data_IF_538256458120
#
_entry.id   IF_538256458120
#
_cell.length_a   1.000
_cell.length_b   1.000
_cell.length_c   1.000
_cell.angle_alpha   90.00
_cell.angle_beta   90.00
_cell.angle_gamma   90.00
#
_symmetry.space_group_name_H-M   'P 1'
#
loop_
_entity.id
_entity.type
_entity.pdbx_description
1 polymer ?
#
# COMPACT_ATOMS: atom_id res chain seq x y z
N UNK A 1 -17.76 4.17 31.17
CA UNK A 1 -17.41 5.50 30.21
C UNK A 1 -15.45 4.92 30.12
N UNK A 2 -15.52 3.95 29.10
CA UNK A 2 -14.06 2.70 28.66
C UNK A 2 -13.90 3.30 27.46
N UNK A 3 -14.97 3.65 26.45
CA UNK A 3 -14.47 4.05 25.18
C UNK A 3 -14.09 5.08 24.70
N UNK A 4 -14.33 6.32 25.45
CA UNK A 4 -14.15 7.58 25.17
C UNK A 4 -12.78 8.17 24.77
N UNK A 5 -12.02 7.21 25.16
CA UNK A 5 -10.46 8.24 25.00
C UNK A 5 -9.85 7.26 23.17
N UNK A 6 -10.82 7.02 22.19
CA UNK A 6 -10.46 6.17 20.93
C UNK A 6 -11.04 7.14 20.27
N UNK A 7 -12.08 8.10 20.57
CA UNK A 7 -12.34 9.12 19.47
C UNK A 7 -12.05 10.53 19.70
N UNK A 8 -10.84 10.67 20.66
CA UNK A 8 -10.15 11.88 20.98
C UNK A 8 -8.73 11.84 19.79
N UNK A 9 -8.48 10.66 19.31
CA UNK A 9 -7.36 10.67 18.21
C UNK A 9 -7.50 10.83 16.66
N UNK A 10 -8.62 10.56 16.46
CA UNK A 10 -9.61 11.22 15.28
C UNK A 10 -10.09 12.39 15.08
N UNK A 11 -10.77 12.96 16.51
CA UNK A 11 -11.56 14.11 16.67
C UNK A 11 -10.75 15.83 16.22
N UNK A 12 -10.05 16.11 15.59
CA UNK A 12 -9.04 16.97 14.85
C UNK A 12 -8.43 16.90 13.54
N UNK A 13 -8.56 16.19 12.84
CA UNK A 13 -7.92 16.28 11.06
C UNK A 13 -8.13 17.06 10.36
N UNK A 14 -8.02 18.26 10.56
CA UNK A 14 -7.54 19.59 9.88
C UNK A 14 -6.94 19.28 8.93
N UNK A 15 -7.23 19.38 7.68
CA UNK A 15 -6.51 18.62 6.18
C UNK A 15 -4.98 18.70 6.40
N UNK A 16 -4.26 17.86 5.58
CA UNK A 16 -3.01 17.68 5.77
C UNK A 16 -2.06 18.48 4.64
N UNK A 17 -1.64 19.96 5.01
CA UNK A 17 -0.76 20.90 4.68
C UNK A 17 0.27 20.29 3.66
N UNK A 18 0.76 19.16 4.06
CA UNK A 18 1.80 18.41 3.16
C UNK A 18 1.78 17.89 2.01
N UNK A 19 2.37 18.44 0.97
CA UNK A 19 2.76 18.16 -0.67
C UNK A 19 2.85 16.88 -0.82
N UNK A 20 3.73 16.20 0.50
CA UNK A 20 4.39 15.00 0.19
C UNK A 20 4.81 13.95 1.08
N UNK A 21 4.31 12.84 1.38
CA UNK A 21 4.73 11.86 2.22
C UNK A 21 5.83 10.75 2.16
N UNK A 22 7.01 10.68 2.75
CA UNK A 22 7.37 9.20 3.04
C UNK A 22 7.82 8.78 3.91
N UNK A 23 8.05 7.53 3.87
CA UNK A 23 8.71 6.61 4.72
C UNK A 23 8.51 5.21 4.51
N UNK A 24 8.99 4.21 5.70
CA UNK A 24 8.73 2.66 5.96
C UNK A 24 7.02 2.40 5.04
N UNK A 25 7.20 0.96 4.43
CA UNK A 25 5.82 0.34 4.64
C UNK A 25 5.71 -0.95 4.93
N UNK A 26 4.66 -1.04 5.55
CA UNK A 26 4.56 -2.70 5.86
C UNK A 26 3.53 -3.18 5.20
N UNK A 27 3.42 -4.67 4.70
CA UNK A 27 1.71 -5.05 4.31
C UNK A 27 1.85 -6.68 4.55
N UNK A 28 0.59 -7.21 4.46
CA UNK A 28 0.70 -8.55 4.27
C UNK A 28 -0.23 -8.58 3.13
N UNK A 29 0.73 -9.70 2.20
CA UNK A 29 -0.56 -10.07 1.18
C UNK A 29 -0.53 -11.44 0.73
N UNK A 30 -2.22 -12.09 0.68
CA UNK A 30 -2.44 -13.23 0.14
C UNK A 30 -2.63 -13.21 -1.37
N UNK A 31 -1.96 -13.89 -2.15
CA UNK A 31 -1.82 -14.09 -3.54
C UNK A 31 -1.00 -15.31 -3.97
N UNK A 32 -2.26 -16.36 -4.22
CA UNK A 32 -1.64 -17.71 -3.90
C UNK A 32 -0.61 -18.46 -3.03
N UNK A 33 -0.71 -17.93 -1.79
CA UNK A 33 0.31 -18.29 -0.39
C UNK A 33 0.08 -16.76 0.11
N UNK A 34 0.69 -16.48 1.55
CA UNK A 34 1.37 -15.52 2.31
C UNK A 34 2.53 -14.63 2.21
N UNK A 35 2.35 -13.98 1.97
CA UNK A 35 3.52 -12.91 1.42
C UNK A 35 3.47 -11.62 2.65
N UNK A 36 4.59 -11.20 3.43
CA UNK A 36 5.08 -10.17 3.90
C UNK A 36 5.65 -9.23 3.76
N UNK A 37 5.29 -8.28 2.67
CA UNK A 37 6.39 -7.24 2.45
C UNK A 37 6.82 -5.83 2.99
N UNK A 38 8.02 -5.93 3.07
CA UNK A 38 8.07 -4.80 3.76
C UNK A 38 9.44 -3.34 2.85
N UNK A 39 9.21 -2.56 3.31
CA UNK A 39 10.04 -1.17 2.19
C UNK A 39 9.59 0.38 2.02
N UNK A 40 9.83 1.05 1.33
CA UNK A 40 9.72 2.38 1.54
C UNK A 40 8.88 2.98 0.48
N UNK A 41 7.76 4.07 1.03
CA UNK A 41 7.40 4.79 -0.05
C UNK A 41 7.08 6.32 -0.23
N UNK A 42 6.89 6.91 -1.11
CA UNK A 42 6.61 8.25 -1.91
C UNK A 42 5.56 8.52 -2.44
N UNK A 43 4.82 9.57 -1.37
CA UNK A 43 3.29 9.72 -1.85
C UNK A 43 3.46 11.46 -2.02
N UNK A 44 3.06 11.90 -2.89
CA UNK A 44 2.86 13.07 -3.56
C UNK A 44 1.13 13.61 -3.99
N UNK A 45 1.05 15.08 -3.20
CA UNK A 45 -0.37 15.34 -3.46
C UNK A 45 -0.43 16.67 -4.35
N UNK A 46 -1.24 16.30 -4.97
CA UNK A 46 -1.55 17.77 -5.49
C UNK A 46 -2.88 18.82 -4.93
N UNK A 47 -2.75 20.00 -4.77
CA UNK A 47 -3.92 20.92 -3.56
C UNK A 47 -4.41 21.26 -4.80
N UNK A 48 -4.37 21.29 -5.66
CA UNK A 48 -4.96 21.98 -6.57
C UNK A 48 -6.22 21.03 -7.43
N UNK A 49 -5.52 19.66 -7.43
CA UNK A 49 -6.40 18.84 -7.95
C UNK A 49 -7.42 17.84 -7.27
N UNK A 50 -6.45 17.70 -6.00
CA UNK A 50 -6.98 16.98 -4.70
C UNK A 50 -6.46 15.56 -5.04
N UNK A 51 -5.55 15.14 -5.77
CA UNK A 51 -5.27 13.92 -6.47
C UNK A 51 -4.11 13.52 -5.64
N UNK A 52 -3.87 12.34 -5.26
CA UNK A 52 -2.64 11.72 -5.20
C UNK A 52 -1.89 10.74 -5.96
N UNK A 53 -0.75 10.27 -5.93
CA UNK A 53 0.40 9.26 -6.62
C UNK A 53 1.56 9.17 -5.70
N UNK A 54 1.46 7.78 -5.20
CA UNK A 54 2.45 6.94 -4.48
C UNK A 54 3.07 5.86 -5.26
N UNK A 55 4.33 6.29 -5.08
CA UNK A 55 5.59 5.60 -5.69
C UNK A 55 5.77 4.09 -4.91
N UNK A 56 6.11 3.12 -4.45
CA UNK A 56 6.64 2.46 -3.43
C UNK A 56 7.92 0.92 -4.39
N UNK A 57 8.46 0.67 -3.15
CA UNK A 57 9.70 -0.55 -3.55
C UNK A 57 9.80 -1.29 -2.38
N UNK A 58 9.77 -2.45 -2.50
CA UNK A 58 9.27 -3.64 -1.49
C UNK A 58 9.90 -4.57 -1.84
N UNK A 59 10.37 -5.33 -0.43
CA UNK A 59 10.98 -6.65 -0.70
C UNK A 59 9.53 -7.83 -0.11
N UNK A 60 8.99 -8.75 -1.30
CA UNK A 60 7.87 -9.77 -0.25
C UNK A 60 8.73 -10.99 -0.19
N UNK A 61 8.45 -11.10 1.19
CA UNK A 61 9.48 -12.14 2.18
C UNK A 61 7.91 -13.60 1.94
N UNK A 62 8.65 -14.22 1.17
CA UNK A 62 7.45 -15.73 0.87
C UNK A 62 8.06 -16.75 1.55
N UNK A 63 7.47 -17.86 2.05
CA UNK A 63 7.78 -19.05 2.35
C UNK A 63 6.99 -20.34 1.44
N UNK A 64 7.58 -21.01 0.15
CA UNK A 64 6.89 -21.59 -0.70
C UNK A 64 7.94 -22.69 -0.59
N UNK A 65 7.14 -23.91 -0.33
CA UNK A 65 7.98 -25.67 -0.72
C UNK A 65 9.02 -25.51 -0.45
N UNK A 66 9.73 -25.27 1.27
CA UNK A 66 10.68 -25.10 2.14
C UNK A 66 11.32 -24.53 1.53
N UNK A 67 11.05 -23.24 0.66
CA UNK A 67 12.57 -22.24 0.36
C UNK A 67 11.89 -20.92 1.24
N UNK A 68 12.71 -20.15 1.63
CA UNK A 68 12.27 -18.47 1.88
C UNK A 68 12.66 -17.83 0.42
N UNK A 69 12.08 -17.06 0.10
CA UNK A 69 12.47 -16.28 -0.96
C UNK A 69 11.81 -14.77 -0.85
N UNK A 70 12.73 -14.05 -1.08
CA UNK A 70 12.88 -12.55 -1.52
C UNK A 70 12.68 -11.75 -3.00
N UNK A 71 11.38 -11.52 -3.10
CA UNK A 71 10.89 -11.19 -4.13
C UNK A 71 11.11 -9.25 -4.31
N UNK A 72 11.61 -9.01 -5.27
CA UNK A 72 11.60 -7.28 -5.50
C UNK A 72 10.45 -6.88 -5.93
N UNK A 73 10.15 -6.02 -5.50
CA UNK A 73 8.37 -5.16 -6.19
C UNK A 73 8.78 -3.72 -6.26
N UNK A 74 7.76 -3.52 -7.12
CA UNK A 74 7.52 -1.88 -7.27
C UNK A 74 5.88 -1.49 -7.64
N UNK A 75 5.85 -0.71 -6.70
CA UNK A 75 4.14 -0.12 -6.48
C UNK A 75 3.95 1.28 -7.30
N UNK A 76 3.09 1.43 -7.98
CA UNK A 76 2.38 2.47 -8.30
C UNK A 76 0.71 3.00 -8.01
N UNK A 77 0.77 3.84 -6.93
CA UNK A 77 -0.72 3.98 -6.49
C UNK A 77 -1.18 5.42 -7.12
N UNK A 78 -2.60 5.68 -7.70
CA UNK A 78 -3.25 6.37 -7.88
C UNK A 78 -4.59 6.83 -6.75
N UNK A 79 -4.35 7.98 -6.45
CA UNK A 79 -5.65 8.55 -5.70
C UNK A 79 -6.31 9.72 -5.99
N UNK A 80 -7.99 9.49 -6.81
CA UNK A 80 -8.27 10.25 -7.65
C UNK A 80 -8.89 11.69 -6.71
N UNK A 81 -8.82 11.10 -5.00
CA UNK A 81 -9.37 12.04 -3.94
C UNK A 81 -8.77 12.14 -2.88
N UNK A 82 -7.97 12.94 -2.00
CA UNK A 82 -7.25 12.72 -0.62
C UNK A 82 -7.35 13.63 -0.30
N UNK A 83 -8.76 14.12 0.78
CA UNK A 83 -9.37 14.83 1.47
C UNK A 83 -10.43 14.00 2.18
N UNK A 84 -10.35 12.79 2.06
CA UNK A 84 -11.44 12.09 2.36
C UNK A 84 -10.40 11.21 4.02
N UNK A 85 -11.76 10.76 4.68
CA UNK A 85 -11.42 9.72 5.69
C UNK A 85 -10.74 8.29 5.15
N UNK A 86 -11.75 8.26 4.24
CA UNK A 86 -11.50 6.73 3.34
C UNK A 86 -11.47 7.18 1.79
N UNK A 87 -10.35 7.08 1.52
CA UNK A 87 -9.68 7.49 0.03
C UNK A 87 -9.52 6.16 -0.61
N UNK A 88 -9.80 5.84 -1.90
CA UNK A 88 -10.07 5.33 -2.66
C UNK A 88 -9.20 5.05 -3.40
N UNK A 89 -8.59 4.26 -4.05
CA UNK A 89 -7.42 4.12 -5.05
C UNK A 89 -7.09 3.33 -6.19
N UNK A 90 -6.54 3.39 -7.18
CA UNK A 90 -6.14 2.40 -8.22
C UNK A 90 -4.65 2.16 -7.91
N UNK A 91 -4.02 0.83 -7.82
CA UNK A 91 -2.31 0.38 -7.91
C UNK A 91 -2.57 -0.49 -8.85
N UNK A 92 -0.98 -0.64 -9.03
CA UNK A 92 -0.29 -1.48 -9.50
C UNK A 92 0.96 -1.72 -9.25
N UNK A 93 0.89 -3.11 -8.66
CA UNK A 93 2.54 -3.57 -8.55
C UNK A 93 2.99 -4.86 -9.92
N UNK A 94 4.96 -4.33 -9.72
CA UNK A 94 5.22 -4.97 -10.75
C UNK A 94 6.10 -5.62 -9.83
N UNK A 95 6.67 -7.29 -10.36
CA UNK A 95 8.09 -8.10 -9.72
C UNK A 95 8.12 -9.25 -10.63
N UNK A 96 9.28 -10.04 -10.87
CA UNK A 96 9.42 -10.73 -11.83
C UNK A 96 8.85 -11.39 -12.36
N UNK A 97 7.73 -12.00 -11.64
CA UNK A 97 6.66 -12.71 -11.66
C UNK A 97 5.14 -12.77 -12.34
N UNK A 98 4.93 -11.18 -11.85
CA UNK A 98 3.51 -10.67 -12.10
C UNK A 98 3.37 -9.19 -12.18
N UNK A 99 2.33 -8.83 -12.79
CA UNK A 99 1.75 -7.58 -12.82
C UNK A 99 0.67 -7.88 -12.16
N UNK A 100 0.27 -6.46 -11.15
CA UNK A 100 -0.65 -6.96 -10.09
C UNK A 100 -1.46 -5.56 -10.19
N UNK A 101 -2.19 -5.09 -10.89
CA UNK A 101 -3.39 -4.46 -10.61
C UNK A 101 -4.69 -4.76 -9.79
N UNK A 102 -4.50 -3.84 -8.59
CA UNK A 102 -5.35 -3.68 -7.69
C UNK A 102 -6.16 -2.49 -7.63
N UNK A 103 -7.55 -2.50 -6.56
CA UNK A 103 -8.29 -1.62 -6.11
C UNK A 103 -8.74 -1.40 -5.12
N UNK A 104 -8.44 -0.42 -4.46
CA UNK A 104 -8.28 -0.61 -3.02
C UNK A 104 -9.05 0.95 -2.04
N UNK A 105 -8.95 1.17 -1.07
CA UNK A 105 -9.31 1.98 -0.31
C UNK A 105 -7.92 2.71 0.94
N UNK A 106 -8.00 3.57 1.42
CA UNK A 106 -7.09 4.01 1.97
C UNK A 106 -7.64 4.66 3.51
N UNK A 107 -7.11 4.65 4.92
CA UNK A 107 -7.51 5.07 6.00
C UNK A 107 -6.15 5.80 6.16
N UNK A 108 -6.86 7.69 5.61
CA UNK A 108 -5.79 8.58 5.78
C UNK A 108 -4.63 8.45 5.29
N UNK A 109 -4.24 8.03 4.25
CA UNK A 109 -3.23 7.33 3.29
C UNK A 109 -2.10 6.81 4.30
N UNK A 110 -3.09 6.00 5.34
CA UNK A 110 -1.85 5.50 6.63
C UNK A 110 -2.24 3.76 6.96
N UNK A 111 -3.35 3.25 6.37
CA UNK A 111 -3.62 2.13 6.46
C UNK A 111 -4.60 1.61 5.25
N UNK A 112 -4.23 0.88 4.10
CA UNK A 112 -4.15 0.29 2.88
C UNK A 112 -4.98 -0.78 2.70
N UNK A 113 -5.99 -1.11 2.29
CA UNK A 113 -6.67 -2.31 1.89
C UNK A 113 -6.95 -2.23 0.45
N UNK A 114 -6.34 -3.63 -0.23
CA UNK A 114 -7.05 -3.48 -1.38
C UNK A 114 -7.10 -4.98 -2.05
N UNK A 115 -7.42 -4.91 -3.31
CA UNK A 115 -8.00 -6.37 -3.63
C UNK A 115 -7.43 -6.28 -5.35
N UNK A 116 -7.12 -6.88 -6.02
CA UNK A 116 -6.93 -7.49 -7.58
C UNK A 116 -6.64 -8.95 -8.21
N UNK A 117 -5.85 -8.66 -9.11
CA UNK A 117 -5.28 -10.00 -9.78
C UNK A 117 -3.95 -9.89 -10.49
N UNK A 118 -3.21 -10.77 -9.53
CA UNK A 118 -1.77 -10.73 -10.54
C UNK A 118 -2.01 -11.91 -12.20
N UNK A 119 -1.65 -11.34 -13.04
CA UNK A 119 -1.28 -11.73 -14.04
C UNK A 119 0.34 -12.14 -14.11
N UNK A 120 0.44 -13.22 -14.83
CA UNK A 120 1.86 -13.93 -14.92
C UNK A 120 2.84 -12.80 -16.06
N UNK A 121 3.35 -13.00 -15.59
CA UNK A 121 4.37 -12.07 -16.35
C UNK A 121 5.68 -13.30 -17.22
N UNK A 122 5.59 -14.94 -17.15
CA UNK A 122 6.44 -15.42 -17.73
C UNK A 122 7.76 -15.59 -17.74
N UNK A 123 8.45 -14.33 -16.95
CA UNK A 123 10.04 -13.73 -17.12
C UNK A 123 10.69 -14.73 -15.90
N UNK A 124 10.16 -15.22 -14.67
CA UNK A 124 10.37 -16.72 -14.09
C UNK A 124 9.50 -17.58 -13.68
N UNK A 125 9.99 -18.91 -14.60
CA UNK A 125 8.99 -20.23 -14.13
C UNK A 125 9.36 -21.17 -13.17
N UNK A 126 10.46 -20.99 -11.93
CA UNK A 126 10.73 -21.39 -11.29
C UNK A 126 10.18 -21.85 -9.61
N UNK A 127 8.90 -20.52 -9.85
CA UNK A 127 7.99 -21.15 -8.36
C UNK A 127 6.77 -21.27 -8.96
N UNK A 128 5.80 -21.90 -7.91
CA UNK A 128 4.58 -22.14 -8.13
C UNK A 128 4.17 -20.58 -9.11
N UNK A 129 3.03 -20.49 -9.98
CA UNK A 129 2.53 -19.55 -10.10
C UNK A 129 1.72 -18.32 -9.15
N UNK A 130 2.60 -17.15 -9.26
CA UNK A 130 2.05 -16.02 -8.34
C UNK A 130 0.74 -15.49 -9.09
N UNK A 131 0.26 -15.94 -9.99
CA UNK A 131 -0.89 -15.38 -10.60
C UNK A 131 -2.11 -15.76 -9.52
N UNK A 132 -3.23 -14.65 -9.54
CA UNK A 132 -4.45 -15.16 -9.50
C UNK A 132 -5.09 -14.02 -8.13
N UNK A 133 -6.15 -14.17 -7.85
CA UNK A 133 -6.59 -13.13 -6.94
C UNK A 133 -5.78 -12.80 -5.58
N UNK A 134 -6.00 -11.60 -5.48
CA UNK A 134 -5.14 -11.26 -4.28
C UNK A 134 -5.93 -10.22 -3.72
N UNK A 135 -5.75 -10.29 -2.04
CA UNK A 135 -5.72 -8.95 -1.31
C UNK A 135 -4.61 -8.88 -0.06
N UNK A 136 -4.63 -7.63 -0.06
CA UNK A 136 -3.41 -6.98 0.76
C UNK A 136 -4.08 -5.92 2.10
N UNK A 137 -3.64 -5.63 3.12
CA UNK A 137 -3.39 -4.98 4.20
C UNK A 137 -2.11 -4.37 4.42
N UNK A 138 -2.29 -2.82 3.76
CA UNK A 138 -0.76 -2.53 4.47
C UNK A 138 -0.86 -1.48 5.69
N UNK A 139 0.45 -0.79 5.82
CA UNK A 139 0.76 0.10 7.04
C UNK A 139 1.97 0.80 6.61
N UNK A 140 1.45 2.40 5.93
CA UNK A 140 2.46 3.46 5.44
C UNK A 140 2.66 4.05 7.01
N UNK A 141 3.77 4.26 6.98
CA UNK A 141 4.30 4.96 8.33
C UNK A 141 5.10 6.12 7.72
N UNK A 142 4.19 7.39 8.24
CA UNK A 142 5.08 8.77 7.07
C UNK A 142 6.04 9.49 7.85
N UNK A 143 7.19 9.55 8.20
CA UNK A 143 8.16 9.70 8.48
C UNK A 143 8.60 11.11 8.68
N UNK A 144 7.74 11.92 7.84
CA UNK A 144 7.50 13.32 7.92
C UNK A 144 6.37 14.36 8.49
N UNK A 145 5.57 13.69 8.98
CA UNK A 145 3.80 13.69 9.81
C UNK A 145 4.27 14.78 10.39
N UNK A 146 3.76 16.60 10.19
CA UNK A 146 3.69 17.34 10.59
C UNK A 146 1.97 17.46 10.84
N UNK A 147 1.61 17.33 12.10
CA UNK A 147 0.29 18.83 12.61
C UNK A 147 0.93 19.42 12.82
N UNK A 148 -0.22 20.65 11.77
CA UNK A 148 0.15 21.91 12.24
C UNK A 148 -0.80 22.29 12.99
N UNK A 149 -0.40 22.74 14.36
CA UNK A 149 -1.54 23.41 15.07
C UNK A 149 -1.54 25.05 14.91
#
# INVERSE_FOLDING_TARGET
MKYFWLFILFGSMQGFSQTSLYGPTISYQSQSGSMGKIGGYYLHYSEKTNMGIKLDATANFAYFRNQFLVIPEAGLTFYPNVDLLIEPFLETEINPYTVTPKVGFSIVTILDFSFGYGFDLKTKQDLKPLQGFTFSIGINIPLNFELKY
#
